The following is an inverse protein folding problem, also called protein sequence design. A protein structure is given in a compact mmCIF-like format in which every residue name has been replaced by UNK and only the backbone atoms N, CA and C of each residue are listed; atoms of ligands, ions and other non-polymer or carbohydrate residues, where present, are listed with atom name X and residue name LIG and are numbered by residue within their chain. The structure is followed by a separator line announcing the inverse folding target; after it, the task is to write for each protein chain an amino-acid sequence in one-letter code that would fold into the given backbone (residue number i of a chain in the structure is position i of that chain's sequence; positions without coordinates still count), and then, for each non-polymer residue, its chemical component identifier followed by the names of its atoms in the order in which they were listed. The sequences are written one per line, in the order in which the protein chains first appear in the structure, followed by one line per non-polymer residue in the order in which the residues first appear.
data_IF_257730462126
#
_entry.id   IF_257730462126
#
_cell.length_a   1.000
_cell.length_b   1.000
_cell.length_c   1.000
_cell.angle_alpha   90.00
_cell.angle_beta   90.00
_cell.angle_gamma   90.00
#
_symmetry.space_group_name_H-M   'P 1'
#
loop_
_entity.id
_entity.type
_entity.pdbx_description
1 polymer ?
#
# COMPACT_ATOMS: atom_id res chain seq x y z
N UNK A 1 52.30 16.18 -7.22
CA UNK A 1 51.49 14.27 -6.74
C UNK A 1 51.10 15.26 -5.01
N UNK A 2 49.13 15.05 -5.70
CA UNK A 2 48.66 15.64 -4.33
C UNK A 2 48.44 14.40 -3.72
N UNK A 3 48.69 14.02 -2.49
CA UNK A 3 48.33 12.86 -1.61
C UNK A 3 47.02 13.10 -1.83
N UNK A 4 46.22 11.56 -2.04
CA UNK A 4 45.21 11.61 -1.76
C UNK A 4 44.83 11.23 -0.42
N UNK A 5 44.49 11.82 1.28
CA UNK A 5 44.54 11.23 2.15
C UNK A 5 43.16 10.87 1.87
N UNK A 6 42.58 9.53 2.23
CA UNK A 6 41.86 9.20 2.18
C UNK A 6 40.80 10.17 3.71
N UNK A 7 39.47 10.54 4.18
CA UNK A 7 39.57 11.24 4.73
C UNK A 7 38.88 10.51 5.87
N UNK A 8 38.31 8.78 5.90
CA UNK A 8 38.44 7.84 6.83
C UNK A 8 39.40 7.47 7.76
N UNK A 9 40.41 7.60 6.99
CA UNK A 9 41.80 7.67 8.49
C UNK A 9 41.96 8.77 9.13
N UNK A 10 41.23 9.70 9.18
CA UNK A 10 41.18 11.26 9.69
C UNK A 10 39.89 10.90 10.53
N UNK A 11 39.03 10.29 10.32
CA UNK A 11 37.88 10.28 11.65
C UNK A 11 38.13 9.50 12.85
N UNK A 12 38.33 9.85 13.61
CA UNK A 12 38.20 8.94 14.98
C UNK A 12 36.71 8.36 15.11
N UNK A 13 36.66 6.72 14.92
CA UNK A 13 35.12 6.00 14.64
C UNK A 13 34.69 6.68 16.25
N UNK A 14 35.63 6.83 17.40
CA UNK A 14 34.39 6.41 18.71
C UNK A 14 34.26 7.78 18.93
N UNK A 15 34.49 8.97 18.44
CA UNK A 15 34.33 10.56 18.43
C UNK A 15 32.85 10.88 17.48
N UNK A 16 33.10 9.94 15.91
CA UNK A 16 31.81 10.18 15.19
C UNK A 16 30.47 9.51 15.80
N UNK A 17 30.61 7.94 16.71
CA UNK A 17 29.75 7.60 17.14
C UNK A 17 29.56 8.22 18.22
N UNK A 18 30.03 9.13 19.05
CA UNK A 18 29.71 9.61 20.72
C UNK A 18 28.93 10.73 19.90
N UNK A 19 29.40 11.66 19.02
CA UNK A 19 28.43 12.52 18.34
C UNK A 19 27.34 12.18 17.86
N UNK A 20 26.92 11.74 17.21
CA UNK A 20 25.76 10.70 16.68
C UNK A 20 25.16 10.01 17.57
N UNK A 21 25.54 9.52 18.80
CA UNK A 21 24.93 9.07 19.98
C UNK A 21 24.03 11.09 20.75
N UNK A 22 24.84 11.50 20.73
CA UNK A 22 24.40 12.90 21.02
C UNK A 22 23.33 14.06 20.51
N UNK A 23 23.25 13.63 18.88
CA UNK A 23 22.60 14.39 18.35
C UNK A 23 20.89 13.54 18.03
N UNK A 24 21.28 11.87 18.21
CA UNK A 24 20.17 11.32 17.82
C UNK A 24 19.57 10.89 19.22
N UNK A 25 20.50 10.95 20.27
CA UNK A 25 19.81 10.69 22.06
C UNK A 25 19.90 9.17 21.71
N UNK A 26 20.45 8.17 21.65
CA UNK A 26 20.12 6.83 21.47
C UNK A 26 21.05 6.46 22.64
N UNK A 27 20.65 5.01 22.60
CA UNK A 27 20.96 3.86 23.67
C UNK A 27 21.92 2.87 23.06
N UNK A 28 23.00 2.36 24.01
CA UNK A 28 23.90 1.03 23.16
C UNK A 28 23.08 0.06 24.01
N UNK A 29 22.67 -1.01 23.84
CA UNK A 29 22.00 -2.23 24.08
C UNK A 29 22.85 -3.07 24.09
N UNK A 30 22.94 -4.33 24.90
CA UNK A 30 23.45 -5.58 24.27
C UNK A 30 23.27 -6.64 23.19
N UNK A 31 22.19 -5.66 22.60
CA UNK A 31 21.55 -6.26 20.88
C UNK A 31 21.95 -5.24 19.49
N UNK A 32 22.52 -4.13 20.22
CA UNK A 32 22.84 -3.11 19.10
C UNK A 32 22.53 -1.68 19.77
N UNK A 33 22.63 -0.64 18.82
CA UNK A 33 22.34 0.83 19.20
C UNK A 33 20.77 1.05 18.87
N UNK A 34 20.23 1.84 19.50
CA UNK A 34 18.48 1.84 19.57
C UNK A 34 18.55 3.74 19.91
N UNK A 35 18.27 4.09 18.77
CA UNK A 35 17.59 5.43 19.26
C UNK A 35 16.39 5.34 18.20
N UNK A 36 15.01 6.92 19.02
CA UNK A 36 14.30 7.15 18.78
C UNK A 36 14.14 7.84 17.11
N UNK A 37 13.32 7.56 16.38
CA UNK A 37 13.36 7.58 14.96
C UNK A 37 12.30 8.83 15.34
N UNK A 38 12.31 10.04 14.31
CA UNK A 38 11.32 11.03 14.13
C UNK A 38 10.13 10.78 13.51
N UNK A 39 9.64 8.94 13.63
CA UNK A 39 8.09 8.86 13.18
C UNK A 39 7.40 9.01 14.44
N UNK A 40 6.51 9.49 14.33
CA UNK A 40 5.39 9.65 15.68
C UNK A 40 4.74 8.12 15.38
N UNK A 41 4.71 7.52 16.57
CA UNK A 41 3.62 6.47 16.67
C UNK A 41 2.31 6.92 16.20
N UNK A 42 2.00 6.49 15.58
CA UNK A 42 0.41 6.07 14.72
C UNK A 42 0.24 5.25 15.79
N UNK A 43 -1.11 5.05 16.20
CA UNK A 43 -1.39 4.30 16.66
C UNK A 43 -2.22 3.35 15.71
N UNK A 44 -1.21 2.07 16.06
CA UNK A 44 -1.26 1.32 15.19
C UNK A 44 -2.75 0.48 14.91
N UNK A 45 -3.42 0.56 15.85
CA UNK A 45 -4.35 -0.29 15.93
C UNK A 45 -5.71 0.21 16.90
N UNK A 46 -6.91 1.01 17.16
CA UNK A 46 -7.95 0.98 17.82
C UNK A 46 -8.50 0.39 18.44
N UNK A 47 -8.92 -1.14 17.86
CA UNK A 47 -8.86 -1.90 18.19
C UNK A 47 -10.63 -2.13 17.54
N UNK A 48 -10.74 -1.60 16.54
CA UNK A 48 -11.90 -1.88 15.76
C UNK A 48 -11.20 -1.73 13.63
N UNK A 49 -10.23 -0.40 13.95
CA UNK A 49 -10.15 -0.30 12.64
C UNK A 49 -8.47 -1.05 12.59
N UNK A 50 -8.06 -1.68 11.60
CA UNK A 50 -6.66 -2.15 10.61
C UNK A 50 -6.30 -0.84 10.65
N UNK A 51 -4.95 -0.65 10.99
CA UNK A 51 -4.04 0.47 10.60
C UNK A 51 -4.18 0.63 8.90
N UNK A 52 -4.25 2.16 8.73
CA UNK A 52 -4.05 2.42 7.44
C UNK A 52 -1.91 2.48 7.30
N UNK A 53 -1.43 0.78 7.39
CA UNK A 53 -0.26 0.49 7.20
C UNK A 53 -0.11 0.72 5.36
N UNK A 54 1.06 1.75 4.86
CA UNK A 54 1.09 1.90 3.64
C UNK A 54 0.88 1.07 2.71
N UNK A 55 -0.64 1.00 1.88
CA UNK A 55 -0.71 -0.53 1.42
C UNK A 55 -0.27 -1.89 1.34
N UNK A 56 -0.09 -2.16 2.72
CA UNK A 56 0.75 -4.00 2.54
C UNK A 56 -0.22 -4.31 3.74
N UNK A 57 -1.82 -4.64 3.80
CA UNK A 57 -2.27 -5.21 4.43
C UNK A 57 -2.78 -6.13 3.24
N UNK A 58 -2.77 -7.70 3.25
CA UNK A 58 -3.75 -8.54 3.11
C UNK A 58 -4.87 -8.69 1.63
N UNK A 59 -5.44 -7.37 1.06
CA UNK A 59 -5.88 -7.70 -0.20
C UNK A 59 -5.47 -7.99 -1.12
N UNK A 60 -6.12 -8.01 -2.18
CA UNK A 60 -5.96 -8.15 -3.40
C UNK A 60 -5.47 -7.22 -4.47
N UNK A 61 -6.27 -5.39 -4.19
CA UNK A 61 -6.05 -4.47 -4.49
C UNK A 61 -6.33 -3.61 -3.03
N UNK A 62 -5.40 -2.82 -2.85
CA UNK A 62 -5.49 -1.20 -2.08
C UNK A 62 -4.98 0.10 -2.55
N UNK A 63 -6.53 0.61 -2.42
CA UNK A 63 -6.89 1.86 -3.08
C UNK A 63 -6.98 2.49 -2.62
N UNK A 64 -6.03 4.44 -2.83
CA UNK A 64 -6.16 5.05 -2.17
C UNK A 64 -7.18 6.21 -2.74
N UNK A 65 -8.29 6.69 -2.10
CA UNK A 65 -8.96 7.20 -2.71
C UNK A 65 -9.42 8.41 -1.84
N UNK A 66 -9.82 9.60 -2.96
CA UNK A 66 -9.97 10.99 -2.52
C UNK A 66 -11.66 11.33 -3.11
N UNK A 67 -12.22 12.22 -2.74
CA UNK A 67 -13.34 12.86 -2.68
C UNK A 67 -12.93 13.97 -3.59
N UNK A 68 -13.85 13.76 -4.84
CA UNK A 68 -13.68 14.74 -5.82
C UNK A 68 -13.43 16.16 -5.91
N UNK A 69 -14.28 16.55 -4.42
CA UNK A 69 -13.73 18.35 -3.91
C UNK A 69 -12.69 17.97 -2.87
N UNK A 70 -11.87 17.54 -2.63
CA UNK A 70 -11.03 17.14 -1.44
C UNK A 70 -10.00 17.15 -2.13
N UNK A 71 -8.78 18.07 -1.06
CA UNK A 71 -7.42 17.49 -1.35
C UNK A 71 -6.74 16.35 -1.39
N UNK A 72 -5.87 16.20 -1.91
CA UNK A 72 -5.31 14.22 -1.96
C UNK A 72 -4.67 14.26 -0.74
N UNK A 73 -4.40 15.31 0.53
CA UNK A 73 -4.16 15.17 1.83
C UNK A 73 -5.01 14.35 2.85
N UNK A 74 -6.40 14.58 1.98
CA UNK A 74 -7.39 14.12 2.63
C UNK A 74 -7.69 12.78 2.17
N UNK A 75 -7.68 11.72 1.42
CA UNK A 75 -7.48 10.46 0.80
C UNK A 75 -7.39 9.71 2.07
N UNK A 76 -8.22 8.56 1.87
CA UNK A 76 -8.21 7.19 2.70
C UNK A 76 -7.84 6.00 1.73
N UNK A 77 -7.10 5.28 2.43
CA UNK A 77 -6.96 3.63 1.74
C UNK A 77 -7.88 2.85 2.03
N UNK A 78 -8.57 1.71 1.36
CA UNK A 78 -9.21 0.93 0.96
C UNK A 78 -8.83 -0.35 0.64
N UNK A 79 -8.61 -1.32 0.89
CA UNK A 79 -8.52 -2.81 0.95
C UNK A 79 -9.46 -3.42 0.25
N UNK A 80 -9.76 -3.90 -0.91
CA UNK A 80 -10.44 -4.66 -1.24
C UNK A 80 -9.59 -6.08 -1.76
N UNK A 81 -10.69 -7.57 -1.35
CA UNK A 81 -11.88 -7.59 -0.95
C UNK A 81 -12.37 -6.93 0.38
N UNK A 82 -13.37 -6.22 0.16
CA UNK A 82 -14.11 -5.83 1.18
C UNK A 82 -15.90 -5.94 1.36
N UNK A 83 -16.20 -5.61 2.79
CA UNK A 83 -17.88 -5.51 2.37
C UNK A 83 -18.44 -4.30 3.07
N UNK A 84 -20.10 -4.47 2.99
CA UNK A 84 -20.63 -2.73 2.80
C UNK A 84 -20.41 -2.41 3.99
N UNK A 85 -19.58 -2.37 4.83
CA UNK A 85 -19.55 -1.65 6.29
C UNK A 85 -18.02 -1.39 5.85
N UNK A 86 -17.33 -2.11 5.29
CA UNK A 86 -16.04 -1.08 4.72
C UNK A 86 -15.97 -0.35 3.57
N UNK A 87 -16.91 -0.52 2.74
CA UNK A 87 -17.09 0.65 2.12
C UNK A 87 -17.46 2.18 2.65
N UNK A 88 -18.97 1.47 3.74
CA UNK A 88 -19.52 2.77 4.77
C UNK A 88 -18.23 3.39 5.37
N UNK A 89 -17.36 2.65 5.87
CA UNK A 89 -16.11 3.10 6.94
C UNK A 89 -15.50 4.46 5.55
N UNK A 90 -14.90 3.66 4.31
CA UNK A 90 -14.32 4.42 3.77
C UNK A 90 -15.33 5.69 3.32
N UNK A 91 -16.70 5.30 2.56
CA UNK A 91 -17.30 6.68 2.06
C UNK A 91 -17.14 7.71 3.25
N UNK A 92 -17.37 7.28 4.73
CA UNK A 92 -18.04 8.34 5.81
C UNK A 92 -16.79 9.16 6.44
N UNK A 93 -14.99 8.36 5.86
CA UNK A 93 -13.97 9.11 6.27
C UNK A 93 -13.90 10.44 5.42
N UNK A 94 -14.13 9.96 3.81
CA UNK A 94 -14.14 10.52 2.61
C UNK A 94 -15.13 11.93 2.81
N UNK A 95 -16.32 11.74 3.80
CA UNK A 95 -17.29 12.72 3.96
C UNK A 95 -18.20 12.61 2.19
N UNK A 96 -17.96 11.56 1.67
CA UNK A 96 -18.46 11.46 0.66
C UNK A 96 -20.17 10.33 0.89
N UNK A 97 -21.11 10.36 -0.49
CA UNK A 97 -22.34 9.48 -0.16
C UNK A 97 -22.04 8.61 -1.05
N UNK A 98 -21.09 8.39 -2.37
CA UNK A 98 -20.88 7.43 -3.36
C UNK A 98 -19.63 7.57 -3.55
N UNK A 99 -19.46 6.32 -4.30
CA UNK A 99 -17.76 6.28 -4.81
C UNK A 99 -17.85 6.98 -6.20
N UNK A 100 -18.64 7.23 -6.86
CA UNK A 100 -18.93 8.28 -7.98
C UNK A 100 -18.50 9.29 -7.71
N UNK A 101 -18.38 9.80 -6.54
CA UNK A 101 -18.02 10.92 -6.50
C UNK A 101 -16.71 11.33 -5.97
N UNK A 102 -15.69 10.22 -5.76
CA UNK A 102 -14.71 9.41 -5.17
C UNK A 102 -13.36 9.24 -6.61
N UNK A 103 -12.17 9.62 -6.33
CA UNK A 103 -10.94 9.27 -7.68
C UNK A 103 -10.28 8.43 -6.71
N UNK A 104 -9.93 7.31 -7.59
CA UNK A 104 -8.41 6.57 -6.95
C UNK A 104 -7.15 6.99 -7.81
N UNK A 105 -6.41 7.62 -6.79
CA UNK A 105 -4.92 8.57 -6.52
C UNK A 105 -4.13 8.00 -6.77
N UNK A 106 -4.17 6.32 -5.74
CA UNK A 106 -3.13 5.40 -6.10
C UNK A 106 -3.56 3.91 -5.89
N UNK A 107 -2.81 3.45 -6.35
CA UNK A 107 -3.28 1.88 -6.24
C UNK A 107 -2.13 0.47 -6.41
N UNK A 108 -2.30 -0.64 -5.50
CA UNK A 108 -1.44 -1.14 -5.13
C UNK A 108 -2.06 -2.66 -5.28
N UNK A 109 -1.37 -3.31 -6.14
CA UNK A 109 -2.63 -4.49 -6.50
C UNK A 109 -0.98 -6.11 -6.14
N UNK A 110 -1.57 -7.03 -6.06
CA UNK A 110 -0.61 -8.34 -6.11
C UNK A 110 -0.99 -8.82 -7.20
N UNK A 111 -1.98 -8.89 -8.40
CA UNK A 111 -2.09 -9.11 -9.35
C UNK A 111 -1.24 -8.25 -10.66
N UNK A 112 -0.32 -8.93 -10.93
CA UNK A 112 0.39 -7.85 -12.53
C UNK A 112 -0.39 -8.50 -13.21
N UNK A 113 -0.12 -7.60 -14.08
CA UNK A 113 -0.88 -7.96 -15.56
C UNK A 113 -2.27 -6.84 -15.07
N UNK A 114 -3.19 -6.57 -14.77
CA UNK A 114 -3.59 -5.46 -14.17
C UNK A 114 -3.39 -4.24 -13.89
N UNK A 115 -3.87 -3.30 -14.48
CA UNK A 115 -3.64 -1.48 -13.99
C UNK A 115 -5.40 -1.42 -13.80
N UNK A 116 -5.26 -0.83 -12.77
CA UNK A 116 -5.91 -0.01 -12.14
C UNK A 116 -6.26 1.34 -12.78
N UNK A 117 -7.09 2.04 -13.44
CA UNK A 117 -7.47 3.58 -13.66
C UNK A 117 -8.42 4.39 -12.47
N UNK A 118 -7.83 5.39 -12.64
CA UNK A 118 -8.53 6.49 -11.80
C UNK A 118 -9.85 6.54 -11.76
N UNK A 119 -10.68 6.04 -12.60
CA UNK A 119 -12.06 6.15 -12.88
C UNK A 119 -12.40 4.56 -12.95
N UNK A 120 -11.61 3.71 -12.49
CA UNK A 120 -12.00 2.20 -12.47
C UNK A 120 -13.72 2.43 -11.57
N UNK A 121 -14.31 1.41 -11.74
CA UNK A 121 -15.53 1.27 -10.71
C UNK A 121 -15.05 0.25 -9.42
N UNK A 122 -15.19 0.80 -7.85
CA UNK A 122 -14.51 0.53 -7.38
C UNK A 122 -15.30 -1.21 -6.50
N UNK A 123 -16.83 -0.96 -6.80
CA UNK A 123 -17.75 -1.54 -6.63
C UNK A 123 -17.25 -3.10 -7.73
N UNK A 124 -16.83 -2.82 -8.94
CA UNK A 124 -16.61 -3.77 -10.07
C UNK A 124 -15.31 -4.43 -9.84
N UNK A 125 -13.77 -3.65 -8.78
CA UNK A 125 -12.92 -4.11 -8.54
C UNK A 125 -13.18 -5.16 -7.23
N UNK A 126 -14.34 -4.45 -6.59
CA UNK A 126 -14.50 -5.56 -5.32
C UNK A 126 -14.82 -6.85 -5.39
N UNK A 127 -16.00 -6.70 -6.80
CA UNK A 127 -15.90 -8.36 -7.37
C UNK A 127 -14.74 -8.69 -7.94
N UNK A 128 -14.08 -8.34 -8.76
CA UNK A 128 -13.00 -8.89 -9.15
C UNK A 128 -12.01 -9.69 -8.07
N UNK A 129 -11.73 -8.72 -6.96
CA UNK A 129 -11.24 -9.09 -6.11
C UNK A 129 -11.39 -9.97 -5.08
N UNK A 130 -12.91 -10.17 -4.76
CA UNK A 130 -13.66 -11.24 -4.61
C UNK A 130 -13.41 -12.78 -4.78
N UNK A 131 -13.75 -12.59 -6.23
CA UNK A 131 -13.39 -13.44 -7.39
C UNK A 131 -11.67 -14.33 -6.85
N UNK A 132 -11.04 -13.30 -7.19
CA UNK A 132 -9.64 -14.03 -7.04
C UNK A 132 -9.15 -14.15 -5.84
N UNK A 133 -9.81 -14.26 -4.63
CA UNK A 133 -9.42 -14.27 -3.06
C UNK A 133 -10.28 -16.05 -3.45
N UNK A 134 -11.28 -16.35 -4.20
CA UNK A 134 -11.92 -17.35 -4.16
C UNK A 134 -11.12 -18.77 -4.87
N UNK A 135 -10.39 -18.58 -5.87
CA UNK A 135 -9.35 -19.23 -6.51
C UNK A 135 -8.88 -20.22 -5.30
N UNK A 136 -8.87 -21.49 -5.65
CA UNK A 136 -8.48 -22.54 -5.02
C UNK A 136 -7.04 -22.93 -5.12
N UNK A 137 -6.01 -22.54 -5.56
CA UNK A 137 -4.61 -22.31 -5.36
C UNK A 137 -4.03 -21.29 -6.53
N UNK A 138 -2.69 -21.28 -6.34
CA UNK A 138 -1.61 -20.37 -6.82
C UNK A 138 -1.79 -20.34 -8.06
N UNK A 139 -2.28 -21.61 -8.57
CA UNK A 139 -1.92 -22.18 -9.86
C UNK A 139 -3.22 -21.69 -10.85
N UNK A 140 -4.37 -21.86 -10.22
CA UNK A 140 -5.12 -20.62 -10.77
C UNK A 140 -4.95 -19.48 -11.33
N UNK A 141 -4.73 -18.53 -10.17
CA UNK A 141 -3.72 -17.48 -10.16
C UNK A 141 -2.95 -17.08 -10.86
N UNK A 142 -1.74 -17.85 -11.25
CA UNK A 142 -0.87 -17.98 -12.36
C UNK A 142 -1.84 -17.78 -13.73
N UNK A 143 -2.85 -18.99 -13.83
CA UNK A 143 -3.55 -18.58 -15.35
C UNK A 143 -3.83 -17.48 -15.58
N UNK A 144 -4.61 -16.93 -14.37
CA UNK A 144 -5.31 -15.89 -14.52
C UNK A 144 -4.14 -14.63 -14.91
N UNK A 145 -3.19 -14.23 -14.42
CA UNK A 145 -2.43 -13.78 -14.79
C UNK A 145 -2.18 -13.82 -16.14
N UNK A 146 -1.36 -14.71 -16.67
CA UNK A 146 -1.25 -15.61 -18.07
C UNK A 146 -2.51 -14.96 -19.27
N UNK A 147 -3.80 -15.35 -18.94
CA UNK A 147 -4.85 -14.84 -19.71
C UNK A 147 -4.81 -13.11 -19.73
N UNK A 148 -4.77 -12.37 -18.75
CA UNK A 148 -4.64 -11.21 -18.99
C UNK A 148 -3.77 -10.57 -20.02
N UNK A 149 -2.33 -11.08 -19.98
CA UNK A 149 -1.03 -11.42 -20.86
C UNK A 149 -1.82 -11.70 -22.12
N UNK A 150 -2.52 -12.78 -22.52
CA UNK A 150 -2.52 -13.23 -23.73
C UNK A 150 -3.29 -12.40 -24.41
N UNK A 151 -4.87 -11.82 -23.91
CA UNK A 151 -5.63 -11.33 -24.18
C UNK A 151 -5.75 -10.05 -24.31
N UNK A 152 -4.55 -9.65 -23.53
CA UNK A 152 -4.00 -7.86 -23.47
C UNK A 152 -5.06 -7.27 -22.85
N UNK A 153 -5.30 -7.75 -22.13
CA UNK A 153 -6.60 -6.79 -20.99
C UNK A 153 -6.56 -5.39 -20.66
N UNK A 154 -7.41 -4.89 -20.93
CA UNK A 154 -7.28 -3.19 -20.85
C UNK A 154 -8.17 -2.75 -19.76
N UNK A 155 -9.50 -3.90 -19.27
CA UNK A 155 -10.79 -3.44 -18.64
C UNK A 155 -11.38 -3.63 -17.80
N UNK A 156 -11.55 -3.84 -16.72
CA UNK A 156 -11.78 -4.18 -15.43
C UNK A 156 -13.02 -5.40 -15.80
N UNK A 157 -14.31 -5.09 -16.52
CA UNK A 157 -15.15 -6.33 -17.59
C UNK A 157 -14.59 -7.39 -17.99
N UNK A 158 -13.45 -6.62 -18.63
CA UNK A 158 -12.80 -7.98 -19.31
C UNK A 158 -12.09 -9.08 -18.49
N UNK A 159 -11.22 -8.63 -17.32
CA UNK A 159 -10.79 -9.36 -16.41
C UNK A 159 -11.54 -10.05 -15.34
N UNK A 160 -12.84 -9.49 -15.13
CA UNK A 160 -13.80 -9.67 -14.20
C UNK A 160 -14.14 -11.17 -15.02
N UNK A 161 -14.64 -11.38 -16.47
CA UNK A 161 -15.12 -12.42 -17.54
C UNK A 161 -13.79 -13.72 -17.59
N UNK A 162 -12.71 -13.10 -17.65
CA UNK A 162 -11.74 -13.74 -17.27
C UNK A 162 -11.34 -15.08 -15.70
N UNK A 163 -11.67 -14.14 -14.89
CA UNK A 163 -12.17 -14.44 -13.61
C UNK A 163 -12.78 -15.93 -13.94
N UNK A 164 -14.29 -15.23 -14.44
CA UNK A 164 -15.33 -16.08 -13.79
C UNK A 164 -15.41 -17.44 -14.94
N UNK A 165 -14.16 -17.34 -15.85
CA UNK A 165 -14.08 -18.70 -16.96
C UNK A 165 -13.09 -19.75 -16.70
N UNK A 166 -12.37 -19.71 -14.85
CA UNK A 166 -10.77 -20.30 -15.01
C UNK A 166 -11.17 -21.17 -13.72
#
# INVERSE_FOLDING_TARGET
HMLEVDIRELLDPQRVGMDQRQEEMGIFTSKGYVFENALSYQDIYDGIHLPDIDGVAGGIFSLRLVGSQYPEEQGTWLELPTTDLGFQWALNRLNERTFDDCIITESISTVHGLSVKQTDDIETLNELARQLQEFPDDRTLCKFKAALELEQCDSLEQALRIAENL
#
